data_IF_940454055926
#
_entry.id   IF_940454055926
#
_cell.length_a   1.000
_cell.length_b   1.000
_cell.length_c   1.000
_cell.angle_alpha   90.00
_cell.angle_beta   90.00
_cell.angle_gamma   90.00
#
_symmetry.space_group_name_H-M   'P 1'
#
loop_
_entity.id
_entity.type
_entity.pdbx_description
1 polymer ?
#
# COMPACT_ATOMS: atom_id res chain seq x y z
N UNK A 1 -11.10 -20.98 -0.27
CA UNK A 1 -11.88 -19.09 0.24
C UNK A 1 -11.48 -18.17 -0.61
N UNK A 2 -12.38 -17.74 -1.42
CA UNK A 2 -11.86 -16.65 -1.88
C UNK A 2 -11.61 -15.37 -0.63
N UNK A 3 -10.82 -14.70 -1.10
CA UNK A 3 -9.77 -14.17 -0.37
C UNK A 3 -9.62 -12.56 -1.35
N UNK A 4 -10.50 -11.30 -0.98
CA UNK A 4 -10.82 -10.30 -1.75
C UNK A 4 -10.77 -9.88 -2.84
N UNK A 5 -11.53 -10.85 -3.82
CA UNK A 5 -11.20 -11.24 -5.31
C UNK A 5 -10.63 -11.94 -5.94
N UNK A 6 -9.66 -13.01 -5.14
CA UNK A 6 -8.25 -12.93 -5.86
C UNK A 6 -8.61 -14.39 -5.93
N UNK A 7 -8.50 -15.15 -7.37
CA UNK A 7 -8.50 -16.95 -6.87
C UNK A 7 -7.37 -17.36 -6.17
N UNK A 8 -7.57 -18.77 -6.38
CA UNK A 8 -6.58 -19.72 -5.30
C UNK A 8 -5.54 -19.72 -6.77
N UNK A 9 -5.39 -19.45 -8.07
CA UNK A 9 -4.73 -19.85 -9.00
C UNK A 9 -3.76 -18.37 -9.08
N UNK A 10 -4.44 -17.18 -8.90
CA UNK A 10 -4.08 -16.05 -8.64
C UNK A 10 -3.03 -16.03 -8.04
N UNK A 11 -3.46 -15.91 -6.59
CA UNK A 11 -2.46 -16.79 -5.16
C UNK A 11 -1.28 -17.23 -5.21
N UNK A 12 -1.19 -18.55 -5.62
CA UNK A 12 -0.43 -19.49 -6.22
C UNK A 12 0.89 -19.34 -7.22
N UNK A 13 -0.05 -18.32 -8.26
CA UNK A 13 1.17 -17.35 -9.50
C UNK A 13 1.93 -16.36 -8.56
N UNK A 14 1.84 -15.67 -8.02
CA UNK A 14 1.82 -14.79 -6.80
C UNK A 14 2.60 -15.22 -5.24
N UNK A 15 4.45 -15.27 -5.21
CA UNK A 15 4.88 -15.65 -4.27
C UNK A 15 4.80 -15.18 -3.25
N UNK A 16 4.90 -13.28 -3.11
CA UNK A 16 4.29 -12.89 -2.16
C UNK A 16 2.78 -12.86 -1.49
N UNK A 17 1.91 -13.58 -2.41
CA UNK A 17 0.64 -13.97 -2.28
C UNK A 17 0.10 -15.11 -1.61
N UNK A 18 1.38 -16.06 -2.03
CA UNK A 18 1.38 -17.74 -1.91
C UNK A 18 1.45 -18.28 -0.67
N UNK A 19 0.65 -17.39 0.57
CA UNK A 19 0.62 -17.77 1.75
C UNK A 19 -0.83 -17.78 2.69
N UNK A 20 -0.66 -18.81 3.38
CA UNK A 20 -1.82 -19.06 4.02
C UNK A 20 -2.35 -17.43 4.95
N UNK A 21 -3.27 -16.82 4.61
CA UNK A 21 -3.63 -16.09 5.65
C UNK A 21 -4.63 -16.42 6.56
N UNK A 22 -5.47 -17.39 6.70
CA UNK A 22 -6.26 -17.99 7.52
C UNK A 22 -6.63 -19.53 7.22
N UNK A 23 -6.94 -20.14 8.43
CA UNK A 23 -6.48 -21.44 8.38
C UNK A 23 -7.71 -22.02 9.41
N UNK A 24 -8.82 -22.90 9.28
CA UNK A 24 -9.26 -23.64 10.03
C UNK A 24 -8.98 -24.85 10.83
N UNK A 25 -9.31 -24.46 12.36
CA UNK A 25 -8.36 -25.13 12.91
C UNK A 25 -9.69 -25.54 14.54
N UNK A 26 -9.47 -26.48 15.36
CA UNK A 26 -10.60 -27.19 15.88
C UNK A 26 -10.12 -26.34 16.83
N UNK A 27 -11.12 -25.65 17.90
CA UNK A 27 -11.09 -25.09 19.29
C UNK A 27 -10.87 -25.75 19.99
N UNK A 28 -9.64 -25.40 20.82
CA UNK A 28 -9.05 -26.44 21.83
C UNK A 28 -9.50 -26.37 23.12
N UNK A 29 -11.03 -25.36 23.02
CA UNK A 29 -11.56 -25.30 24.99
C UNK A 29 -13.24 -25.69 24.48
N UNK A 30 -13.44 -25.66 23.25
CA UNK A 30 -14.57 -26.20 22.85
C UNK A 30 -14.86 -27.44 21.61
N UNK A 31 -14.67 -29.11 22.61
CA UNK A 31 -15.21 -29.75 21.45
C UNK A 31 -15.66 -29.68 20.09
N UNK A 32 -15.50 -30.08 18.96
CA UNK A 32 -16.02 -30.13 17.85
C UNK A 32 -16.28 -28.87 17.16
N UNK A 33 -16.07 -27.58 18.55
CA UNK A 33 -16.11 -26.30 17.55
C UNK A 33 -15.23 -25.87 16.58
N UNK A 34 -15.05 -25.39 15.54
CA UNK A 34 -13.87 -25.04 14.26
C UNK A 34 -14.31 -23.78 14.56
N UNK A 35 -12.72 -22.87 14.55
CA UNK A 35 -12.50 -21.35 14.52
C UNK A 35 -11.55 -21.14 13.27
N UNK A 36 -11.36 -20.16 12.71
CA UNK A 36 -10.28 -19.21 11.98
C UNK A 36 -9.44 -18.64 12.93
N UNK A 37 -8.00 -19.29 12.31
CA UNK A 37 -6.96 -18.96 12.90
C UNK A 37 -6.22 -17.96 12.00
N UNK A 38 -5.79 -16.76 12.60
CA UNK A 38 -5.20 -15.46 11.53
C UNK A 38 -3.61 -15.01 11.94
N UNK A 39 -2.82 -15.56 11.45
CA UNK A 39 -1.42 -15.15 12.05
C UNK A 39 -1.27 -13.86 12.33
N UNK A 40 -0.75 -13.69 13.16
CA UNK A 40 -0.53 -12.23 13.19
C UNK A 40 0.51 -11.33 12.49
N UNK A 41 0.71 -10.40 11.87
CA UNK A 41 1.52 -9.81 11.09
C UNK A 41 2.64 -9.36 11.75
N UNK A 42 4.16 -9.56 11.45
CA UNK A 42 5.17 -8.94 11.82
C UNK A 42 5.60 -7.78 10.97
N UNK A 43 5.51 -6.57 11.94
CA UNK A 43 5.64 -5.53 11.01
C UNK A 43 6.94 -4.80 11.23
N UNK A 44 8.02 -4.66 10.05
CA UNK A 44 9.49 -4.40 10.85
C UNK A 44 9.38 -2.48 11.03
N UNK A 45 8.45 -2.29 10.19
CA UNK A 45 8.13 -0.55 10.45
C UNK A 45 6.69 0.33 10.10
N UNK A 46 6.56 0.36 11.32
CA UNK A 46 4.91 1.31 11.36
C UNK A 46 5.22 3.13 10.92
N UNK A 47 4.57 3.22 9.93
CA UNK A 47 4.30 5.07 9.76
C UNK A 47 3.12 5.55 10.02
N UNK A 48 2.97 6.15 11.24
CA UNK A 48 1.67 6.74 11.14
C UNK A 48 2.08 8.34 11.90
N UNK A 49 0.31 9.14 11.16
CA UNK A 49 -0.06 10.44 11.12
C UNK A 49 -0.93 10.23 12.30
N UNK A 50 -0.48 11.37 13.30
CA UNK A 50 -1.32 12.16 14.45
C UNK A 50 -1.91 13.27 14.22
N UNK A 51 -3.07 13.55 15.33
CA UNK A 51 -3.61 15.27 15.32
C UNK A 51 -2.19 15.67 16.16
N UNK A 52 -1.99 15.32 16.89
CA UNK A 52 -0.43 16.09 18.47
C UNK A 52 0.20 14.96 18.43
N UNK A 53 1.66 15.03 18.69
CA UNK A 53 2.57 14.22 19.69
C UNK A 53 3.41 14.22 20.05
N UNK A 54 3.64 14.47 21.56
CA UNK A 54 4.73 15.04 22.44
C UNK A 54 6.26 14.80 21.80
N UNK A 55 7.26 15.36 22.19
CA UNK A 55 9.19 14.59 21.86
C UNK A 55 9.06 13.47 22.44
N UNK A 56 8.79 13.07 23.57
CA UNK A 56 8.98 11.56 24.22
C UNK A 56 7.71 10.30 23.33
N UNK A 57 6.86 11.13 22.41
CA UNK A 57 6.25 9.90 21.51
C UNK A 57 4.78 9.58 21.80
N UNK A 58 4.56 10.16 23.51
CA UNK A 58 3.25 10.30 23.53
C UNK A 58 2.24 11.01 22.39
N UNK A 59 1.14 10.26 21.73
CA UNK A 59 0.25 10.41 20.89
C UNK A 59 -1.13 10.75 21.22
N UNK A 60 -1.80 11.48 20.76
CA UNK A 60 -2.95 11.75 20.64
C UNK A 60 -3.96 11.93 19.50
N UNK A 61 -4.89 11.07 19.30
CA UNK A 61 -5.25 10.82 17.83
C UNK A 61 -6.87 11.42 18.35
N UNK A 62 -7.41 12.28 17.20
CA UNK A 62 -8.73 12.68 17.68
C UNK A 62 -9.97 12.30 16.41
N UNK A 63 -10.96 11.62 17.10
CA UNK A 63 -11.99 10.75 15.88
C UNK A 63 -11.69 9.13 16.58
N UNK A 64 -12.04 8.46 15.23
CA UNK A 64 -11.52 6.98 14.46
C UNK A 64 -10.40 6.93 14.63
N UNK A 65 -9.54 5.67 15.42
CA UNK A 65 -8.36 5.42 15.64
C UNK A 65 -8.02 4.05 14.92
N UNK A 66 -8.89 3.57 14.32
CA UNK A 66 -9.18 2.25 13.20
C UNK A 66 -8.04 1.60 14.24
N UNK A 67 -6.63 0.97 13.50
CA UNK A 67 -6.02 0.08 13.38
C UNK A 67 -4.68 0.76 13.79
N UNK A 68 -4.64 2.39 14.10
CA UNK A 68 -3.42 2.42 14.20
C UNK A 68 -2.78 2.49 15.60
N UNK A 69 -3.03 2.03 16.15
CA UNK A 69 -3.17 1.37 17.86
C UNK A 69 -2.53 0.31 17.78
N UNK A 70 -3.23 -0.63 17.60
CA UNK A 70 -2.81 -2.27 16.93
C UNK A 70 -1.60 -2.55 16.66
N UNK A 71 -1.24 -1.36 15.42
CA UNK A 71 0.09 -1.58 14.31
C UNK A 71 0.95 -0.92 15.25
N UNK A 72 1.08 0.18 16.11
CA UNK A 72 2.03 0.72 16.90
C UNK A 72 2.20 -0.20 17.81
N UNK A 73 1.66 -1.15 18.61
CA UNK A 73 2.03 -2.41 19.17
C UNK A 73 2.48 -3.18 18.57
N UNK A 74 2.15 -3.78 17.44
CA UNK A 74 2.39 -4.61 16.53
C UNK A 74 4.01 -4.53 16.21
N UNK A 75 4.16 -3.68 15.81
CA UNK A 75 5.60 -3.38 14.79
C UNK A 75 6.85 -3.18 15.57
N UNK A 76 7.88 -3.35 15.49
CA UNK A 76 9.27 -3.29 15.53
C UNK A 76 9.74 -2.02 16.00
N UNK A 77 9.42 -0.91 15.09
CA UNK A 77 9.56 0.31 15.34
C UNK A 77 8.72 1.67 14.32
N UNK A 78 8.44 2.00 14.99
CA UNK A 78 7.56 2.82 15.24
C UNK A 78 8.16 4.44 15.02
N UNK A 79 7.56 5.29 13.89
CA UNK A 79 7.78 6.43 13.30
C UNK A 79 5.97 7.09 13.26
N UNK A 80 6.04 8.17 14.00
CA UNK A 80 5.10 9.13 13.84
C UNK A 80 5.12 10.26 13.36
N UNK A 81 3.98 10.78 12.84
CA UNK A 81 4.25 11.86 11.91
C UNK A 81 3.41 12.69 12.71
N UNK A 82 3.33 14.07 12.83
CA UNK A 82 2.35 14.67 13.41
C UNK A 82 1.85 16.02 12.55
N UNK A 83 0.43 16.73 12.62
CA UNK A 83 0.34 18.23 12.01
C UNK A 83 1.01 19.07 13.29
N UNK A 84 0.87 18.44 14.83
CA UNK A 84 1.06 19.51 15.82
C UNK A 84 2.26 18.80 16.76
N UNK A 85 3.20 19.38 17.06
CA UNK A 85 4.09 19.03 18.38
C UNK A 85 3.95 19.69 19.02
N UNK A 86 3.63 19.21 20.37
CA UNK A 86 3.02 19.69 21.92
C UNK A 86 3.99 19.15 22.75
N UNK A 87 4.00 20.07 23.79
CA UNK A 87 4.83 19.65 25.33
C UNK A 87 4.03 18.24 25.94
N UNK A 88 5.28 17.88 26.61
CA UNK A 88 4.48 16.54 27.03
C UNK A 88 3.55 16.71 28.42
N UNK A 89 3.44 17.83 28.98
CA UNK A 89 3.08 18.92 30.16
C UNK A 89 1.46 18.68 29.06
N UNK A 90 1.28 19.53 27.82
CA UNK A 90 -0.32 19.60 27.46
C UNK A 90 -0.59 18.53 27.22
N UNK A 91 -0.74 17.38 27.20
CA UNK A 91 -0.57 16.00 26.64
C UNK A 91 -0.97 15.52 28.04
N UNK A 92 -0.17 15.61 29.46
CA UNK A 92 -0.53 15.08 30.99
C UNK A 92 -1.73 15.39 31.35
N UNK A 93 -2.12 16.87 30.79
CA UNK A 93 -3.17 17.49 31.02
C UNK A 93 -4.51 16.95 31.17
N UNK A 94 -4.88 16.30 30.14
CA UNK A 94 -5.49 14.97 29.73
C UNK A 94 -5.51 13.53 29.28
N UNK A 95 -5.31 12.82 30.08
CA UNK A 95 -4.49 11.70 29.53
C UNK A 95 -5.65 10.25 28.65
N UNK A 96 -6.78 11.27 29.03
CA UNK A 96 -7.66 10.24 28.54
C UNK A 96 -7.87 10.29 26.62
N UNK A 97 -7.04 11.15 26.27
CA UNK A 97 -7.25 11.51 24.83
C UNK A 97 -5.39 10.93 24.32
N UNK A 98 -4.73 10.04 24.89
CA UNK A 98 -3.55 9.73 24.75
C UNK A 98 -4.36 8.48 23.99
N UNK A 99 -3.45 7.70 22.96
CA UNK A 99 -3.74 6.38 22.03
C UNK A 99 -2.47 5.83 21.73
N UNK A 100 -1.40 6.01 21.59
CA UNK A 100 0.25 5.59 21.36
C UNK A 100 0.86 6.57 22.72
N UNK A 101 1.14 5.34 23.20
CA UNK A 101 2.47 5.54 24.49
C UNK A 101 3.61 5.91 23.66
N UNK A 102 4.38 6.67 24.04
CA UNK A 102 5.77 7.15 23.74
C UNK A 102 6.64 5.63 23.98
N UNK A 103 6.69 4.75 24.87
CA UNK A 103 7.01 3.44 24.52
C UNK A 103 7.44 2.68 23.51
N UNK A 104 6.28 2.49 22.50
CA UNK A 104 5.59 1.98 21.37
C UNK A 104 6.44 3.13 20.17
N UNK A 105 7.21 4.23 20.70
CA UNK A 105 7.63 5.27 19.05
C UNK A 105 8.77 5.78 18.88
N UNK A 106 9.73 5.01 18.04
CA UNK A 106 11.07 5.04 17.83
C UNK A 106 11.68 6.13 17.51
N UNK A 107 10.46 7.48 16.69
CA UNK A 107 10.96 8.80 16.25
C UNK A 107 9.60 9.55 16.16
N UNK A 108 9.45 10.71 16.56
CA UNK A 108 8.29 11.71 16.48
C UNK A 108 9.02 12.78 15.24
N UNK A 109 8.27 12.88 14.01
CA UNK A 109 8.13 13.59 12.90
C UNK A 109 7.30 15.08 12.75
N UNK A 110 7.97 15.96 13.16
CA UNK A 110 6.66 17.06 12.64
C UNK A 110 6.25 17.82 11.33
N UNK A 111 5.41 17.44 11.06
CA UNK A 111 4.72 17.07 9.54
C UNK A 111 3.36 17.75 9.41
N UNK A 112 3.22 19.10 9.24
CA UNK A 112 1.88 19.88 9.50
C UNK A 112 1.26 19.39 7.65
N UNK A 113 0.01 18.86 8.05
CA UNK A 113 -0.68 18.52 6.76
C UNK A 113 -0.11 17.15 6.13
N UNK A 114 0.11 16.34 7.14
CA UNK A 114 1.18 15.47 6.94
C UNK A 114 0.02 14.02 6.31
N UNK A 115 -1.24 14.31 6.33
CA UNK A 115 -2.36 13.48 5.54
C UNK A 115 -2.76 13.83 4.80
N UNK A 116 -2.23 15.30 4.04
CA UNK A 116 -3.05 16.03 3.02
C UNK A 116 -2.68 14.95 1.90
N UNK A 117 -3.70 14.42 0.52
CA UNK A 117 -4.96 15.51 0.35
C UNK A 117 -5.78 14.78 1.11
N UNK A 118 -5.92 13.53 1.93
CA UNK A 118 -6.98 13.52 2.84
C UNK A 118 -7.27 14.21 3.89
N UNK A 119 -8.31 13.91 4.83
CA UNK A 119 -8.30 14.71 5.82
C UNK A 119 -7.50 14.20 6.70
N UNK A 120 -7.24 15.43 8.02
CA UNK A 120 -6.85 15.06 9.07
C UNK A 120 -8.20 15.38 10.32
N UNK A 121 -9.14 14.44 10.65
CA UNK A 121 -10.13 15.10 11.84
C UNK A 121 -9.70 16.24 12.97
N UNK A 122 -10.62 17.52 13.04
CA UNK A 122 -10.77 18.56 13.43
C UNK A 122 -9.56 19.81 13.45
N UNK A 123 -8.67 19.12 11.90
CA UNK A 123 -7.36 19.75 11.49
C UNK A 123 -7.74 20.64 10.14
N UNK A 124 -8.09 19.64 9.42
CA UNK A 124 -8.58 20.04 7.61
C UNK A 124 -9.17 18.98 7.15
N UNK A 125 -10.42 19.36 6.15
CA UNK A 125 -10.92 18.43 5.48
C UNK A 125 -9.91 17.69 3.85
N UNK A 126 -10.52 17.20 3.62
CA UNK A 126 -10.04 16.42 2.55
C UNK A 126 -9.84 17.20 0.91
N UNK A 127 -9.38 17.30 0.16
CA UNK A 127 -9.06 18.19 -1.06
C UNK A 127 -9.27 17.18 -1.95
N UNK A 128 -10.91 17.09 -2.51
CA UNK A 128 -11.20 16.13 -3.42
C UNK A 128 -10.90 16.23 -5.42
N UNK A 129 -9.87 17.76 -5.24
CA UNK A 129 -9.02 18.09 -6.65
C UNK A 129 -7.83 17.22 -6.79
N UNK A 130 -7.61 17.88 -5.46
CA UNK A 130 -6.06 16.81 -5.26
C UNK A 130 -6.18 15.57 -5.89
N UNK A 131 -7.09 15.16 -5.05
CA UNK A 131 -7.22 13.41 -4.95
C UNK A 131 -8.05 13.01 -6.13
N UNK A 132 -8.74 13.89 -6.97
CA UNK A 132 -8.73 13.52 -8.40
C UNK A 132 -7.67 13.70 -9.41
N UNK A 133 -6.98 14.45 -9.02
CA UNK A 133 -5.35 14.48 -9.89
C UNK A 133 -4.68 13.70 -9.74
N UNK A 134 -4.75 13.27 -8.40
CA UNK A 134 -3.89 11.56 -7.94
C UNK A 134 -4.33 10.61 -8.97
N UNK A 135 -5.67 10.33 -8.61
CA UNK A 135 -6.17 9.16 -9.69
C UNK A 135 -6.13 9.20 -10.90
N UNK A 136 -5.48 10.31 -11.62
CA UNK A 136 -5.68 10.45 -13.09
C UNK A 136 -4.09 10.36 -13.17
N UNK A 137 -3.59 10.71 -12.36
CA UNK A 137 -1.64 10.51 -12.65
C UNK A 137 -1.46 8.82 -11.97
N UNK A 138 -1.76 8.43 -11.00
CA UNK A 138 -2.24 6.91 -10.91
C UNK A 138 -2.36 5.98 -12.10
N UNK A 139 -3.17 6.86 -12.82
CA UNK A 139 -4.30 5.48 -14.01
C UNK A 139 -3.16 5.88 -14.79
N UNK A 140 -2.22 6.95 -15.25
CA UNK A 140 -1.41 7.40 -16.29
C UNK A 140 -0.11 6.39 -16.03
N UNK A 141 0.03 6.31 -14.64
CA UNK A 141 1.85 5.29 -14.19
C UNK A 141 1.48 4.21 -14.80
N UNK A 142 -0.24 3.77 -14.11
CA UNK A 142 -0.63 2.48 -14.82
C UNK A 142 0.12 1.65 -15.80
N UNK A 143 -0.46 2.45 -16.49
CA UNK A 143 -0.51 2.93 -18.50
C UNK A 143 0.59 2.61 -18.87
N UNK A 144 1.44 3.61 -18.43
CA UNK A 144 2.99 3.77 -18.71
C UNK A 144 3.62 2.16 -18.04
N UNK A 145 3.10 1.39 -17.38
CA UNK A 145 4.18 0.50 -16.43
C UNK A 145 3.43 -0.63 -17.51
N UNK A 146 2.25 -0.36 -17.48
CA UNK A 146 2.37 -1.65 -18.13
C UNK A 146 2.23 -1.80 -20.07
N UNK A 147 3.10 -0.52 -20.71
CA UNK A 147 3.25 -0.36 -21.85
C UNK A 147 5.28 -0.81 -21.55
N UNK A 148 5.70 -0.43 -20.65
CA UNK A 148 6.87 -1.08 -20.39
C UNK A 148 7.17 -2.57 -20.26
N UNK A 149 5.78 -3.35 -19.77
CA UNK A 149 5.77 -4.86 -19.52
C UNK A 149 5.56 -5.42 -21.34
N UNK A 150 4.61 -4.94 -21.72
CA UNK A 150 4.51 -5.29 -23.38
C UNK A 150 6.09 -5.18 -23.88
N UNK A 151 6.37 -3.87 -24.13
CA UNK A 151 7.58 -3.60 -24.74
C UNK A 151 8.79 -4.53 -24.42
N UNK A 152 9.30 -5.35 -23.01
CA UNK A 152 9.62 -6.44 -22.51
C UNK A 152 9.60 -7.42 -22.46
N UNK A 153 8.45 -7.58 -22.80
CA UNK A 153 7.69 -9.14 -23.54
C UNK A 153 7.72 -9.21 -24.94
N UNK A 154 7.86 -8.13 -26.00
CA UNK A 154 7.65 -8.37 -27.38
C UNK A 154 9.21 -8.54 -27.56
N UNK A 155 10.10 -7.87 -26.93
CA UNK A 155 11.77 -8.00 -26.96
C UNK A 155 12.29 -8.92 -26.41
N UNK A 156 12.11 -9.72 -25.67
CA UNK A 156 11.83 -11.09 -24.91
C UNK A 156 11.34 -12.37 -26.08
N UNK A 157 10.41 -12.09 -26.56
CA UNK A 157 9.61 -13.18 -27.63
C UNK A 157 10.20 -12.78 -28.72
N UNK A 158 10.54 -11.75 -29.60
CA UNK A 158 11.29 -11.13 -30.55
C UNK A 158 12.91 -12.08 -30.18
N UNK A 159 13.64 -12.46 -29.17
CA UNK A 159 14.89 -12.93 -29.16
C UNK A 159 14.78 -14.68 -29.15
N UNK A 160 13.69 -14.72 -28.88
CA UNK A 160 13.54 -16.34 -28.45
C UNK A 160 13.16 -16.83 -29.95
N UNK A 161 12.37 -16.21 -31.03
CA UNK A 161 12.11 -16.16 -32.79
C UNK A 161 13.40 -16.21 -33.33
N UNK A 162 14.44 -15.23 -32.96
CA UNK A 162 15.78 -15.40 -33.44
C UNK A 162 16.69 -16.09 -32.99
N UNK A 163 16.41 -16.96 -32.01
CA UNK A 163 17.04 -18.16 -31.34
C UNK A 163 16.39 -19.57 -32.41
N UNK A 164 15.64 -19.12 -32.66
CA UNK A 164 14.55 -20.76 -33.18
C UNK A 164 13.73 -20.26 -34.26
N UNK A 165 14.92 -19.78 -35.40
CA UNK A 165 14.11 -19.14 -36.81
C UNK A 165 13.35 -20.28 -37.62
N UNK A 166 13.57 -21.56 -37.39
CA UNK A 166 12.07 -22.46 -37.81
C UNK A 166 11.16 -22.81 -36.78
N UNK A 167 10.90 -22.44 -36.03
CA UNK A 167 9.56 -22.51 -35.32
C UNK A 167 8.99 -20.93 -35.27
N UNK A 168 7.98 -21.53 -36.88
CA UNK A 168 6.59 -20.83 -37.03
C UNK A 168 5.77 -20.64 -35.76
N UNK A 169 5.82 -20.98 -34.43
CA UNK A 169 4.82 -20.79 -33.28
C UNK A 169 5.39 -18.98 -32.68
N UNK A 170 7.04 -19.28 -32.56
CA UNK A 170 7.46 -18.49 -32.03
C UNK A 170 7.72 -17.17 -32.97
N UNK A 171 7.54 -17.53 -33.69
CA UNK A 171 7.83 -15.60 -35.15
C UNK A 171 6.31 -15.43 -34.68
N UNK A 172 5.16 -15.97 -34.86
CA UNK A 172 3.93 -15.62 -35.01
C UNK A 172 3.47 -15.24 -33.61
N UNK A 173 4.14 -15.68 -32.46
CA UNK A 173 4.07 -15.20 -30.87
C UNK A 173 4.68 -13.78 -30.61
N UNK A 174 6.35 -13.35 -31.36
CA UNK A 174 6.86 -12.46 -31.61
C UNK A 174 5.94 -11.27 -32.34
N UNK A 175 5.60 -11.91 -33.53
CA UNK A 175 4.80 -10.86 -33.90
C UNK A 175 3.92 -10.43 -33.23
N UNK A 176 2.55 -11.28 -32.40
CA UNK A 176 1.72 -11.01 -31.64
C UNK A 176 1.95 -9.92 -30.30
N UNK A 177 2.97 -10.25 -30.11
CA UNK A 177 3.45 -9.57 -28.46
C UNK A 177 4.59 -7.97 -28.94
N UNK A 178 5.04 -8.24 -30.49
CA UNK A 178 4.97 -6.20 -30.46
C UNK A 178 3.93 -5.45 -31.27
N UNK A 179 3.06 -6.38 -31.98
CA UNK A 179 1.82 -5.60 -32.02
C UNK A 179 1.07 -5.51 -30.67
N UNK A 180 0.80 -5.66 -30.05
CA UNK A 180 0.51 -5.68 -28.37
C UNK A 180 1.03 -4.93 -28.22
N UNK A 181 2.71 -4.36 -28.12
CA UNK A 181 3.45 -3.40 -27.97
C UNK A 181 3.27 -1.98 -28.64
N UNK A 182 3.25 -2.08 -29.98
CA UNK A 182 2.73 -1.10 -30.85
C UNK A 182 1.15 -0.38 -30.34
N UNK A 183 0.01 -1.02 -30.65
CA UNK A 183 -0.57 -0.47 -30.05
C UNK A 183 -1.20 0.21 -28.94
N UNK A 184 -0.69 -0.46 -27.79
CA UNK A 184 -0.33 0.19 -26.31
C UNK A 184 0.83 1.46 -26.54
N UNK A 185 1.81 1.39 -27.04
CA UNK A 185 2.49 3.11 -27.51
C UNK A 185 2.02 3.99 -28.05
N UNK A 186 0.81 3.35 -29.20
CA UNK A 186 -0.05 4.40 -29.81
C UNK A 186 -0.93 4.73 -28.81
N UNK A 187 -1.73 4.28 -27.97
CA UNK A 187 -2.88 4.94 -27.42
C UNK A 187 -2.44 5.70 -25.74
N UNK A 188 -1.41 5.49 -25.58
CA UNK A 188 -0.99 6.70 -24.48
C UNK A 188 -0.64 8.11 -24.67
N UNK A 189 -1.73 8.90 -24.62
CA UNK A 189 -0.76 10.56 -25.39
C UNK A 189 -0.53 11.03 -23.33
N UNK A 190 0.81 11.73 -23.25
CA UNK A 190 0.79 12.32 -22.27
C UNK A 190 0.11 13.40 -22.01
N UNK A 191 -0.85 13.66 -20.73
CA UNK A 191 -0.74 14.69 -20.70
C UNK A 191 -0.19 16.12 -19.99
N UNK A 192 0.05 17.06 -20.64
CA UNK A 192 0.91 18.37 -21.25
C UNK A 192 1.54 18.97 -19.53
N UNK A 193 0.58 18.82 -18.58
CA UNK A 193 0.43 18.91 -17.31
C UNK A 193 1.54 18.10 -16.70
N UNK A 194 2.05 17.30 -16.43
CA UNK A 194 2.59 16.21 -15.98
C UNK A 194 4.27 16.18 -16.40
N UNK A 195 4.67 16.95 -17.50
CA UNK A 195 6.14 17.47 -18.37
C UNK A 195 6.64 18.45 -17.25
N UNK A 196 6.50 18.93 -16.16
CA UNK A 196 7.13 20.20 -15.80
C UNK A 196 7.13 19.62 -14.23
N UNK A 197 6.79 18.27 -13.36
CA UNK A 197 7.52 17.93 -12.48
C UNK A 197 8.64 17.34 -12.25
#
# INVERSE_FOLDING_TARGET
MKFWGISEEQRKADPKLDNLKCVEVENPFVPGQKVVAVPTPRLDLAVIHVQQASPDGTCVILGDEFHDVDIAVAARKVIVTCDELVSNEFIRRDPTLTRIFGECVSAVVHAPYGAWPSQCYNYYDNDPNALREYDKASKYQDAEDAKAQLAKAAAKAAKAAAAAPENEKLAEAAAKAQKAADDAAAGVAIPQTFKDY
#
